data_IF_592043574950
#
_entry.id   IF_592043574950
#
_cell.length_a   1.000
_cell.length_b   1.000
_cell.length_c   1.000
_cell.angle_alpha   90.00
_cell.angle_beta   90.00
_cell.angle_gamma   90.00
#
_symmetry.space_group_name_H-M   'P 1'
#
loop_
_entity.id
_entity.type
_entity.pdbx_description
1 polymer ?
#
# COMPACT_ATOMS: atom_id res chain seq x y z
N UNK A 1 16.65 2.54 23.19
CA UNK A 1 17.39 1.71 22.84
C UNK A 1 16.92 0.65 22.32
N UNK A 2 17.56 0.79 20.49
CA UNK A 2 16.79 -0.35 19.28
C UNK A 2 17.97 -1.29 19.75
N UNK A 3 17.70 -2.48 20.60
CA UNK A 3 18.60 -3.57 20.92
C UNK A 3 19.21 -4.17 19.38
N UNK A 4 20.10 -4.11 19.50
CA UNK A 4 20.84 -4.16 18.02
C UNK A 4 21.67 -5.59 17.75
N UNK A 5 21.73 -6.64 18.82
CA UNK A 5 22.50 -7.48 18.44
C UNK A 5 20.99 -8.60 18.30
N UNK A 6 21.74 -9.56 17.23
CA UNK A 6 20.91 -10.30 16.33
C UNK A 6 20.76 -11.68 17.38
N UNK A 7 19.19 -12.43 17.40
CA UNK A 7 18.66 -13.54 18.59
C UNK A 7 18.78 -14.52 17.60
N UNK A 8 19.27 -15.74 18.26
CA UNK A 8 19.19 -16.95 17.32
C UNK A 8 17.53 -17.07 17.31
N UNK A 9 16.65 -17.52 15.97
CA UNK A 9 15.62 -17.83 15.59
C UNK A 9 15.60 -19.07 14.95
N UNK A 10 14.18 -19.79 15.01
CA UNK A 10 14.39 -21.59 14.44
C UNK A 10 13.64 -21.50 13.53
N UNK A 11 13.52 -21.64 12.19
CA UNK A 11 12.39 -21.71 11.34
C UNK A 11 12.67 -23.55 10.83
N UNK A 12 11.04 -24.07 10.28
CA UNK A 12 11.44 -24.92 9.92
C UNK A 12 11.41 -24.82 8.32
N UNK A 13 11.98 -25.49 7.17
CA UNK A 13 12.28 -24.94 5.74
C UNK A 13 12.24 -26.09 5.00
N UNK A 14 11.37 -26.98 4.54
CA UNK A 14 11.34 -28.19 2.92
C UNK A 14 11.42 -29.38 4.48
N UNK A 15 11.08 -29.34 5.81
CA UNK A 15 11.15 -30.42 6.70
C UNK A 15 12.25 -30.43 7.73
N UNK A 16 13.25 -29.01 7.44
CA UNK A 16 14.37 -29.15 8.13
C UNK A 16 14.89 -27.80 8.59
N UNK A 17 15.09 -28.02 9.83
CA UNK A 17 15.14 -27.15 10.86
C UNK A 17 16.70 -26.26 10.76
N UNK A 18 16.04 -25.05 10.46
CA UNK A 18 17.26 -24.12 9.72
C UNK A 18 16.80 -22.51 10.89
N UNK A 19 18.74 -22.60 11.46
CA UNK A 19 18.68 -21.23 12.79
C UNK A 19 19.03 -20.17 12.18
N UNK A 20 18.95 -18.96 12.18
CA UNK A 20 18.90 -17.82 11.87
C UNK A 20 19.31 -17.27 12.86
N UNK A 21 20.08 -16.19 12.68
CA UNK A 21 20.03 -14.58 13.09
C UNK A 21 19.57 -13.27 12.97
N UNK A 22 18.47 -13.06 13.86
CA UNK A 22 17.52 -11.73 13.73
C UNK A 22 17.39 -10.64 14.40
N UNK A 23 17.47 -9.71 14.67
CA UNK A 23 16.88 -8.84 15.72
C UNK A 23 15.49 -8.88 15.51
N UNK A 24 15.09 -8.46 17.10
CA UNK A 24 13.53 -8.59 17.20
C UNK A 24 12.73 -7.46 16.43
N UNK A 25 13.17 -6.37 15.94
CA UNK A 25 12.76 -5.49 14.95
C UNK A 25 12.22 -6.19 13.76
N UNK A 26 13.34 -6.66 13.32
CA UNK A 26 13.17 -7.82 11.83
C UNK A 26 12.33 -9.03 12.14
N UNK A 27 12.06 -9.47 13.10
CA UNK A 27 11.74 -10.60 13.68
C UNK A 27 9.99 -9.91 13.85
N UNK A 28 9.71 -9.38 14.78
CA UNK A 28 8.48 -8.80 14.67
C UNK A 28 7.48 -8.68 13.48
N UNK A 29 8.52 -7.85 12.74
CA UNK A 29 8.04 -7.16 11.52
C UNK A 29 7.68 -8.49 10.49
N UNK A 30 8.32 -9.62 10.34
CA UNK A 30 8.42 -10.77 9.74
C UNK A 30 7.30 -11.40 9.89
N UNK A 31 7.13 -11.48 11.48
CA UNK A 31 5.49 -12.45 11.91
C UNK A 31 4.56 -11.36 11.34
N UNK A 32 4.57 -10.50 11.52
CA UNK A 32 3.40 -9.07 11.62
C UNK A 32 3.02 -9.94 9.51
N UNK A 33 4.27 -9.21 8.71
CA UNK A 33 4.41 -9.41 6.98
C UNK A 33 3.88 -10.67 6.77
N UNK A 34 3.79 -11.88 7.51
CA UNK A 34 3.35 -13.71 7.50
C UNK A 34 2.10 -13.21 7.97
N UNK A 35 1.86 -13.02 8.84
CA UNK A 35 0.17 -12.97 9.27
C UNK A 35 -0.71 -12.17 8.23
N UNK A 36 -0.10 -11.07 7.89
CA UNK A 36 -0.91 -10.14 6.75
C UNK A 36 -1.41 -10.69 5.50
N UNK A 37 -0.15 -11.53 5.44
CA UNK A 37 -0.54 -12.54 4.08
C UNK A 37 -1.35 -14.05 4.18
N UNK A 38 -1.72 -13.60 5.86
CA UNK A 38 -2.48 -14.82 6.01
C UNK A 38 -1.70 -16.45 5.79
N UNK A 39 0.04 -16.18 5.55
CA UNK A 39 0.85 -17.27 5.45
C UNK A 39 1.84 -17.83 6.95
N UNK A 40 1.77 -19.18 7.19
CA UNK A 40 2.65 -19.46 7.95
C UNK A 40 3.85 -18.88 8.01
N UNK A 41 4.31 -18.46 9.10
CA UNK A 41 5.95 -17.53 9.22
C UNK A 41 6.88 -18.87 8.57
N UNK A 42 6.74 -20.05 8.66
CA UNK A 42 7.87 -21.35 7.94
C UNK A 42 7.77 -21.27 6.85
N UNK A 43 6.35 -21.09 6.26
CA UNK A 43 5.78 -21.09 4.88
C UNK A 43 6.56 -19.79 3.94
N UNK A 44 6.44 -18.48 4.58
CA UNK A 44 7.25 -17.43 4.05
C UNK A 44 8.49 -17.49 4.20
N UNK A 45 9.30 -17.87 5.12
CA UNK A 45 10.79 -18.29 5.57
C UNK A 45 10.89 -19.00 4.50
N UNK A 46 10.32 -20.35 4.03
CA UNK A 46 10.78 -21.52 2.65
C UNK A 46 10.62 -20.84 1.30
N UNK A 47 9.79 -19.62 1.23
CA UNK A 47 9.21 -19.30 -0.18
C UNK A 47 10.74 -18.22 -0.67
N UNK A 48 10.79 -17.44 0.98
CA UNK A 48 12.46 -16.51 0.74
C UNK A 48 13.69 -17.37 0.37
N UNK A 49 13.82 -18.69 0.91
CA UNK A 49 14.66 -19.14 0.92
C UNK A 49 14.77 -19.92 -0.53
N UNK A 50 13.81 -20.56 -1.19
CA UNK A 50 13.56 -20.82 -2.56
C UNK A 50 14.60 -19.45 -3.89
N UNK A 51 13.56 -18.39 -3.45
CA UNK A 51 13.72 -17.17 -4.09
C UNK A 51 15.03 -16.53 -3.73
N UNK A 52 15.79 -16.83 -2.68
CA UNK A 52 16.98 -15.89 -2.59
C UNK A 52 18.35 -15.91 -3.23
N UNK A 53 18.23 -16.83 -4.23
CA UNK A 53 19.54 -17.80 -5.17
C UNK A 53 20.63 -18.25 -3.63
N UNK A 54 21.88 -18.23 -4.65
CA UNK A 54 22.82 -18.60 -3.84
C UNK A 54 24.26 -17.65 -3.19
N UNK A 55 23.53 -16.09 -3.76
CA UNK A 55 24.12 -14.59 -3.45
C UNK A 55 24.36 -14.63 -1.84
N UNK A 56 23.23 -14.99 -1.04
CA UNK A 56 22.85 -13.75 -0.03
C UNK A 56 22.40 -14.95 1.11
N UNK A 57 23.00 -15.22 2.29
CA UNK A 57 22.09 -16.06 3.50
C UNK A 57 20.72 -15.09 3.78
N UNK A 58 19.85 -16.58 4.43
CA UNK A 58 18.65 -16.02 4.81
C UNK A 58 18.27 -15.30 5.53
N UNK A 59 19.42 -15.19 6.55
CA UNK A 59 18.75 -14.17 7.48
C UNK A 59 18.89 -12.60 6.69
N UNK A 60 20.02 -12.50 5.64
CA UNK A 60 19.85 -11.25 5.14
C UNK A 60 18.07 -11.36 3.79
N UNK A 61 18.07 -12.43 3.43
CA UNK A 61 17.34 -11.87 2.40
C UNK A 61 15.70 -12.34 3.19
N UNK A 62 15.84 -12.13 4.65
CA UNK A 62 14.43 -12.10 5.33
C UNK A 62 14.57 -10.50 5.77
N UNK A 63 15.43 -9.54 6.12
CA UNK A 63 15.66 -8.48 6.42
C UNK A 63 15.57 -7.46 4.93
N UNK A 64 16.07 -7.65 3.99
CA UNK A 64 15.91 -7.36 2.59
C UNK A 64 14.15 -7.37 2.27
N UNK A 65 13.58 -8.42 2.31
CA UNK A 65 12.48 -8.81 2.51
C UNK A 65 11.32 -7.78 3.31
N UNK A 66 11.67 -7.81 4.13
CA UNK A 66 10.75 -6.61 5.47
C UNK A 66 11.22 -5.22 4.74
N UNK A 67 12.52 -4.68 4.34
CA UNK A 67 12.85 -3.63 4.46
C UNK A 67 12.01 -3.50 2.71
N UNK A 68 11.80 -3.91 1.85
CA UNK A 68 11.36 -4.12 0.47
C UNK A 68 9.79 -3.86 0.76
N UNK A 69 8.73 -4.40 1.58
CA UNK A 69 7.61 -4.54 2.17
C UNK A 69 7.76 -3.20 3.22
N UNK A 70 8.13 -2.95 3.87
CA UNK A 70 8.04 -1.63 4.87
C UNK A 70 7.95 -0.24 3.84
N UNK A 71 8.94 -0.45 2.42
CA UNK A 71 9.13 0.88 1.47
C UNK A 71 8.43 0.77 0.54
N UNK A 72 7.24 -0.27 0.64
CA UNK A 72 6.33 -0.48 -0.47
C UNK A 72 5.42 0.84 -0.12
N UNK A 73 4.51 1.92 -0.99
CA UNK A 73 3.59 2.85 -0.66
C UNK A 73 2.16 1.72 -0.27
N UNK A 74 1.75 2.14 0.92
CA UNK A 74 0.71 1.51 1.14
C UNK A 74 -0.03 2.03 0.79
N UNK A 75 -1.20 1.91 0.14
CA UNK A 75 -2.31 2.96 0.09
C UNK A 75 -3.01 3.21 1.25
N UNK A 76 -2.92 4.43 1.33
CA UNK A 76 -3.72 5.44 2.74
C UNK A 76 -4.99 4.56 2.66
N UNK A 77 -5.99 3.70 3.68
CA UNK A 77 -6.82 3.94 3.75
C UNK A 77 -7.21 4.88 4.62
N UNK A 78 -7.45 5.99 3.92
CA UNK A 78 -8.12 7.74 5.01
C UNK A 78 -9.29 7.04 5.25
N UNK A 79 -9.91 7.20 6.41
CA UNK A 79 -11.23 6.39 6.90
C UNK A 79 -11.58 8.16 6.76
N UNK A 80 -11.03 9.02 6.15
CA UNK A 80 -11.35 10.45 6.30
C UNK A 80 -11.50 10.99 4.32
N UNK A 81 -11.30 10.16 3.74
CA UNK A 81 -11.65 10.38 2.42
C UNK A 81 -12.94 10.67 2.28
N UNK A 82 -13.75 11.91 2.29
CA UNK A 82 -14.91 12.32 2.48
C UNK A 82 -15.61 12.11 1.45
N UNK A 83 -16.77 11.14 1.33
CA UNK A 83 -17.56 10.62 0.60
C UNK A 83 -18.10 11.94 -0.58
N UNK A 84 -17.97 13.32 0.13
CA UNK A 84 -18.93 13.92 -0.19
C UNK A 84 -18.23 15.25 -0.78
N UNK A 85 -16.97 14.63 -1.13
CA UNK A 85 -16.46 15.64 -2.50
C UNK A 85 -17.00 15.46 -3.51
N UNK A 86 -18.43 15.49 -3.60
CA UNK A 86 -19.35 16.07 -4.71
C UNK A 86 -19.29 17.68 -4.96
N UNK A 87 -18.37 17.78 -5.48
CA UNK A 87 -18.87 19.07 -6.57
C UNK A 87 -19.95 19.43 -6.74
N UNK A 88 -21.16 20.04 -6.13
CA UNK A 88 -22.01 20.21 -6.34
C UNK A 88 -22.61 21.37 -7.36
N UNK A 89 -22.37 21.65 -8.89
CA UNK A 89 -22.71 22.35 -9.75
C UNK A 89 -24.59 22.51 -9.05
N UNK A 90 -25.03 23.80 -8.73
CA UNK A 90 -26.00 24.52 -8.61
C UNK A 90 -25.94 25.52 -8.17
N UNK A 91 -26.85 26.72 -8.22
CA UNK A 91 -28.16 26.42 -8.49
C UNK A 91 -28.37 27.42 -10.07
N UNK A 92 -29.04 27.25 -10.91
CA UNK A 92 -30.61 27.88 -11.32
C UNK A 92 -30.37 29.79 -11.52
N UNK A 93 -30.27 30.26 -12.12
CA UNK A 93 -30.36 31.97 -11.98
C UNK A 93 -32.00 31.73 -13.40
N UNK A 94 -32.74 32.38 -12.55
CA UNK A 94 -33.81 32.37 -13.44
C UNK A 94 -33.95 33.52 -14.31
N UNK A 95 -35.54 33.97 -15.20
CA UNK A 95 -35.53 34.42 -16.69
C UNK A 95 -35.59 36.05 -16.12
N UNK A 96 -34.36 37.14 -17.01
CA UNK A 96 -34.81 38.78 -17.14
C UNK A 96 -35.51 38.64 -18.38
N UNK A 97 -36.66 38.97 -18.02
CA UNK A 97 -37.39 39.64 -18.97
C UNK A 97 -37.54 40.95 -19.44
N UNK A 98 -37.18 41.22 -20.31
CA UNK A 98 -36.46 42.58 -20.92
C UNK A 98 -37.17 42.49 -22.27
N UNK A 99 -38.33 43.15 -22.46
CA UNK A 99 -38.93 43.53 -23.47
C UNK A 99 -37.91 45.22 -23.82
N UNK A 100 -37.65 44.80 -25.43
CA UNK A 100 -37.58 46.08 -26.06
C UNK A 100 -38.65 45.68 -27.52
N UNK A 101 -39.13 46.93 -27.67
CA UNK A 101 -40.36 47.27 -28.78
C UNK A 101 -39.71 47.21 -30.66
N UNK A 102 -40.02 47.12 -31.57
CA UNK A 102 -40.01 47.85 -32.58
C UNK A 102 -39.19 48.10 -33.84
N UNK A 103 -38.99 47.71 -34.54
CA UNK A 103 -39.14 48.55 -36.02
C UNK A 103 -39.15 47.35 -36.93
N UNK A 104 -40.13 46.80 -37.88
CA UNK A 104 -40.28 46.78 -39.47
C UNK A 104 -40.04 47.98 -39.87
N UNK A 105 -39.70 48.10 -41.63
CA UNK A 105 -39.34 46.90 -42.23
C UNK A 105 -38.44 47.18 -43.88
N UNK A 106 -38.30 46.07 -44.63
CA UNK A 106 -38.10 45.78 -45.48
C UNK A 106 -37.77 47.34 -46.54
N UNK A 107 -36.80 47.39 -48.23
CA UNK A 107 -36.73 46.10 -48.93
C UNK A 107 -35.42 46.57 -49.63
N UNK A 108 -35.07 45.08 -50.81
CA UNK A 108 -34.63 44.93 -51.86
C UNK A 108 -33.09 44.97 -51.90
N UNK A 109 -32.66 43.79 -52.44
CA UNK A 109 -31.80 43.65 -53.36
C UNK A 109 -31.72 42.15 -53.83
#
# INVERSE_FOLDING_TARGET
MLSQRPKKRSLTLRGHRTSVSLEDAFWAEFRRLAAEQGRAINELAAEIDEARGTECGLASAIRLFVLEALKRPQPVSDPDTDPDSGLVTGPDTAPDTGANPGSLPDPHA
#
